data_IF_756902080208
#
_entry.id   IF_756902080208
#
_cell.length_a   1.000
_cell.length_b   1.000
_cell.length_c   1.000
_cell.angle_alpha   90.00
_cell.angle_beta   90.00
_cell.angle_gamma   90.00
#
_symmetry.space_group_name_H-M   'P 1'
#
loop_
_entity.id
_entity.type
_entity.pdbx_description
1 polymer ?
#
# COMPACT_ATOMS: atom_id res chain seq x y z
N UNK A 1 24.02 -6.66 19.09
CA UNK A 1 24.36 -6.81 20.48
C UNK A 1 23.69 -5.28 20.95
N UNK A 2 23.14 -4.35 20.09
CA UNK A 2 22.82 -2.96 21.09
C UNK A 2 21.23 -2.83 20.42
N UNK A 3 20.89 -3.93 20.13
CA UNK A 3 19.10 -3.91 19.88
C UNK A 3 18.42 -3.94 21.22
N UNK A 4 17.47 -2.61 21.31
CA UNK A 4 16.57 -2.20 22.71
C UNK A 4 15.60 -3.31 22.79
N UNK A 5 15.26 -4.45 22.21
CA UNK A 5 15.01 -5.61 22.71
C UNK A 5 14.63 -5.77 24.01
N UNK A 6 13.16 -5.97 24.73
CA UNK A 6 12.70 -6.65 25.77
C UNK A 6 12.99 -5.71 26.88
N UNK A 7 13.60 -4.35 26.44
CA UNK A 7 13.75 -3.31 26.98
C UNK A 7 12.78 -2.28 27.12
N UNK A 8 12.30 -1.18 28.23
CA UNK A 8 11.06 -0.55 28.37
C UNK A 8 11.22 0.54 26.91
N UNK A 9 10.63 0.70 26.02
CA UNK A 9 10.28 1.87 24.96
C UNK A 9 10.79 3.53 24.98
N UNK A 10 10.10 3.28 26.78
CA UNK A 10 10.47 4.77 27.22
C UNK A 10 11.71 5.30 27.53
N UNK A 11 12.45 4.37 27.74
CA UNK A 11 14.19 4.56 28.10
C UNK A 11 14.76 5.44 26.67
N UNK A 12 15.60 5.98 27.16
CA UNK A 12 16.46 7.11 26.39
C UNK A 12 17.06 6.31 24.99
N UNK A 13 17.40 5.48 25.17
CA UNK A 13 17.96 4.45 24.52
C UNK A 13 16.74 3.67 23.09
N UNK A 14 15.62 3.24 23.51
CA UNK A 14 14.59 3.07 22.46
C UNK A 14 13.92 3.91 22.43
N UNK A 15 13.71 5.23 22.75
CA UNK A 15 13.41 6.68 21.90
C UNK A 15 14.45 6.90 20.87
N UNK A 16 15.82 7.03 21.08
CA UNK A 16 16.48 6.92 20.06
C UNK A 16 16.16 5.81 19.10
N UNK A 17 16.30 5.01 19.35
CA UNK A 17 16.08 3.84 18.25
C UNK A 17 14.84 4.53 17.06
N UNK A 18 13.24 4.78 18.25
CA UNK A 18 12.05 5.37 17.50
C UNK A 18 12.51 6.04 16.47
N UNK A 19 13.32 7.88 16.76
CA UNK A 19 13.41 8.46 16.60
C UNK A 19 14.23 8.50 14.91
N UNK A 20 15.47 7.47 15.43
CA UNK A 20 16.38 7.38 14.31
C UNK A 20 15.16 6.53 13.26
N UNK A 21 14.46 5.55 13.73
CA UNK A 21 13.52 4.62 12.34
C UNK A 21 12.90 6.05 11.52
N UNK A 22 12.02 7.18 12.41
CA UNK A 22 11.49 8.07 11.72
C UNK A 22 11.76 9.49 10.88
N UNK A 23 13.76 9.77 11.40
CA UNK A 23 14.45 10.55 10.80
C UNK A 23 14.90 9.84 9.16
N UNK A 24 15.22 8.36 9.37
CA UNK A 24 15.81 7.87 7.83
C UNK A 24 14.75 7.83 7.08
N UNK A 25 13.46 7.00 7.82
CA UNK A 25 12.04 7.29 6.32
C UNK A 25 12.00 8.32 5.71
N UNK A 26 12.06 9.98 6.64
CA UNK A 26 12.03 11.00 6.58
C UNK A 26 13.08 11.40 5.15
N UNK A 27 14.44 10.71 5.87
CA UNK A 27 15.44 11.49 4.39
C UNK A 27 15.07 10.55 3.36
N UNK A 28 15.29 9.10 3.42
CA UNK A 28 15.05 8.86 2.24
C UNK A 28 14.16 8.63 1.20
N UNK A 29 12.48 9.25 1.90
CA UNK A 29 11.10 9.25 1.12
C UNK A 29 11.19 11.24 0.84
N UNK A 30 12.47 11.99 1.14
CA UNK A 30 12.81 13.23 0.63
C UNK A 30 11.08 14.32 1.26
N UNK A 31 10.61 14.02 2.87
CA UNK A 31 9.56 14.70 3.41
C UNK A 31 10.14 16.05 3.54
N UNK A 32 9.26 16.93 3.30
CA UNK A 32 9.75 18.30 3.53
C UNK A 32 9.53 18.46 5.27
N UNK A 33 10.19 19.51 5.52
CA UNK A 33 11.04 19.61 6.86
C UNK A 33 9.22 19.78 8.17
N UNK A 34 8.42 20.47 7.44
CA UNK A 34 7.41 21.06 7.80
C UNK A 34 6.43 20.12 8.17
N UNK A 35 6.55 19.08 7.66
CA UNK A 35 5.77 17.27 7.82
C UNK A 35 5.83 16.89 9.12
N UNK A 36 4.71 16.12 9.39
CA UNK A 36 5.39 15.44 10.71
C UNK A 36 5.15 13.67 10.48
N UNK A 37 6.23 12.58 10.84
CA UNK A 37 5.90 11.52 10.75
C UNK A 37 6.05 10.76 11.79
N UNK A 38 5.52 9.40 12.40
CA UNK A 38 5.18 8.58 13.61
C UNK A 38 5.06 7.45 13.41
N UNK A 39 4.88 6.56 14.04
CA UNK A 39 4.82 5.14 14.64
C UNK A 39 3.26 5.16 15.34
N UNK A 40 2.71 4.30 14.64
CA UNK A 40 0.80 4.58 15.22
C UNK A 40 0.73 3.12 14.99
N UNK A 41 -0.12 2.02 16.09
CA UNK A 41 -0.56 0.68 15.92
C UNK A 41 -1.52 0.57 14.38
N UNK A 42 -1.50 -0.62 13.82
CA UNK A 42 -2.12 -1.41 13.75
C UNK A 42 -2.23 -1.51 11.94
N UNK A 43 -0.57 -1.72 11.65
CA UNK A 43 -0.06 -1.44 10.23
C UNK A 43 -0.76 -0.48 9.68
N UNK A 44 -0.41 -0.53 8.07
CA UNK A 44 -1.25 0.86 7.17
C UNK A 44 -2.80 1.23 7.74
N UNK A 45 -3.80 -0.43 8.35
CA UNK A 45 -4.94 -0.12 8.20
C UNK A 45 -5.05 0.74 9.28
N UNK A 46 -4.45 0.46 10.53
CA UNK A 46 -4.67 1.43 11.49
C UNK A 46 -4.48 2.80 11.58
N UNK A 47 -3.38 3.18 10.69
CA UNK A 47 -3.11 4.39 10.18
C UNK A 47 -3.91 5.56 9.56
N UNK A 48 -4.60 4.35 8.54
CA UNK A 48 -5.97 5.26 7.84
C UNK A 48 -6.82 5.20 8.33
N UNK A 49 -7.84 4.11 9.53
CA UNK A 49 -8.26 4.77 10.57
C UNK A 49 -8.57 5.53 11.26
N UNK A 50 -7.08 5.59 11.58
CA UNK A 50 -6.78 6.99 12.68
C UNK A 50 -6.78 8.15 11.93
N UNK A 51 -6.86 8.67 10.63
CA UNK A 51 -6.62 9.63 9.88
C UNK A 51 -8.22 9.68 9.66
N UNK A 52 -9.02 8.94 9.06
CA UNK A 52 -10.56 8.72 8.75
C UNK A 52 -11.59 9.24 10.27
N UNK A 53 -10.78 8.55 11.54
CA UNK A 53 -11.57 8.90 12.74
C UNK A 53 -11.03 10.20 13.03
N UNK A 54 -10.01 10.85 13.01
CA UNK A 54 -9.37 12.36 13.40
C UNK A 54 -9.72 13.48 12.83
N UNK A 55 -9.54 13.00 11.50
CA UNK A 55 -10.05 14.43 10.70
C UNK A 55 -11.35 14.76 9.57
N UNK A 56 -11.78 13.37 9.41
CA UNK A 56 -13.34 13.57 8.70
C UNK A 56 -14.08 14.04 9.60
N UNK A 57 -15.24 14.62 8.84
CA UNK A 57 -16.79 15.34 8.82
C UNK A 57 -16.53 16.78 9.47
N UNK A 58 -15.68 17.22 9.09
CA UNK A 58 -15.48 18.90 8.94
C UNK A 58 -15.46 19.36 7.17
N UNK A 59 -15.81 18.71 6.92
CA UNK A 59 -16.56 18.48 5.10
C UNK A 59 -16.70 17.59 4.55
N UNK A 60 -17.74 17.52 3.49
CA UNK A 60 -18.01 16.87 2.62
C UNK A 60 -16.92 15.55 2.30
N UNK A 61 -16.97 14.43 1.63
CA UNK A 61 -15.90 13.30 1.64
C UNK A 61 -15.86 12.81 0.40
N UNK A 62 -15.31 12.31 -0.66
CA UNK A 62 -15.16 12.00 -1.37
C UNK A 62 -14.07 10.59 -1.20
N UNK A 63 -14.77 9.56 -1.58
CA UNK A 63 -13.67 7.95 -1.51
C UNK A 63 -13.82 7.61 -2.88
N UNK A 64 -12.68 7.01 -3.16
CA UNK A 64 -11.89 6.35 -4.49
C UNK A 64 -11.69 4.59 -4.05
N UNK A 65 -11.86 4.16 -4.89
CA UNK A 65 -12.18 2.43 -4.50
C UNK A 65 -11.95 2.01 -6.22
N UNK A 66 -10.86 0.92 -6.00
CA UNK A 66 -10.99 0.33 -7.69
C UNK A 66 -10.74 -1.41 -6.81
N UNK A 67 -10.47 -1.60 -5.89
CA UNK A 67 -9.96 -2.60 -4.97
C UNK A 67 -10.24 -3.09 -3.83
N UNK A 68 -10.32 -4.23 -2.93
CA UNK A 68 -11.29 -4.40 -1.66
C UNK A 68 -10.63 -3.26 -0.79
N UNK A 69 -9.13 -3.02 -0.59
CA UNK A 69 -8.72 -2.44 0.35
C UNK A 69 -9.51 -0.71 0.34
N UNK A 70 -9.61 -0.08 -0.80
CA UNK A 70 -10.55 1.37 -0.85
C UNK A 70 -12.25 0.46 -0.85
N UNK A 71 -12.82 -0.38 -1.00
CA UNK A 71 -13.83 -0.67 -0.26
C UNK A 71 -14.12 -0.59 1.45
N UNK A 72 -13.12 -1.22 1.64
CA UNK A 72 -13.24 -1.35 3.14
C UNK A 72 -13.13 0.13 3.87
N UNK A 73 -12.35 1.03 3.15
CA UNK A 73 -12.37 2.21 3.75
C UNK A 73 -14.21 3.25 3.54
N UNK A 74 -14.37 2.74 2.32
CA UNK A 74 -15.99 3.06 2.31
C UNK A 74 -16.72 2.64 2.89
N UNK A 75 -16.64 1.37 3.46
CA UNK A 75 -17.49 0.51 4.48
C UNK A 75 -16.90 1.19 5.45
N UNK A 76 -16.16 1.73 6.29
CA UNK A 76 -15.88 2.33 7.17
C UNK A 76 -16.44 3.62 7.37
N UNK A 77 -16.34 4.56 6.67
CA UNK A 77 -17.22 5.98 6.44
C UNK A 77 -18.45 5.59 5.96
N UNK A 78 -19.48 4.77 5.84
CA UNK A 78 -20.61 4.85 5.73
C UNK A 78 -21.06 3.71 7.32
N UNK A 79 -20.12 2.62 7.14
CA UNK A 79 -20.96 1.83 8.50
C UNK A 79 -20.90 2.10 9.75
N UNK A 80 -19.18 2.76 9.84
CA UNK A 80 -18.35 2.91 11.08
C UNK A 80 -18.67 4.48 11.51
N UNK A 81 -18.35 5.61 11.02
CA UNK A 81 -18.47 6.94 11.03
C UNK A 81 -19.73 7.38 10.69
N UNK A 82 -20.67 6.98 10.34
CA UNK A 82 -22.16 7.07 9.00
C UNK A 82 -22.11 8.96 8.58
N UNK A 83 -20.88 9.01 8.04
CA UNK A 83 -20.63 9.83 6.50
C UNK A 83 -21.42 9.22 5.64
N UNK A 84 -21.60 10.04 4.83
CA UNK A 84 -22.60 9.82 3.25
C UNK A 84 -21.63 10.44 2.45
N UNK A 85 -20.60 9.79 2.21
CA UNK A 85 -19.65 10.20 1.03
C UNK A 85 -19.68 10.40 -0.42
N UNK A 86 -19.31 10.91 -1.35
CA UNK A 86 -20.00 10.60 -2.48
C UNK A 86 -18.43 9.53 -3.02
N UNK A 87 -18.69 8.10 -3.87
CA UNK A 87 -17.84 7.51 -3.89
C UNK A 87 -17.98 7.36 -5.64
N UNK A 88 -16.39 6.90 -5.81
CA UNK A 88 -15.78 6.85 -6.84
C UNK A 88 -15.61 5.55 -7.21
N UNK A 89 -16.30 4.57 -7.68
CA UNK A 89 -15.49 3.07 -7.51
C UNK A 89 -15.61 2.53 -9.05
N UNK A 90 -14.41 1.81 -9.42
CA UNK A 90 -13.73 1.25 -10.53
C UNK A 90 -14.33 -0.52 -9.94
N UNK A 91 -14.26 -0.98 -11.37
CA UNK A 91 -13.65 -2.53 -11.55
C UNK A 91 -12.43 -3.03 -11.12
N UNK A 92 -12.23 -3.95 -11.06
CA UNK A 92 -10.47 -4.72 -10.81
C UNK A 92 -9.56 -4.45 -12.46
N UNK A 93 -8.88 -3.99 -12.35
CA UNK A 93 -7.92 -3.08 -13.87
C UNK A 93 -8.38 -1.56 -14.20
N UNK A 94 -9.32 -1.12 -13.63
CA UNK A 94 -9.36 0.01 -14.00
C UNK A 94 -9.27 1.36 -12.63
N UNK A 95 -8.89 2.22 -12.86
CA UNK A 95 -9.33 3.57 -12.43
C UNK A 95 -10.85 3.99 -12.29
N UNK A 96 -11.43 4.85 -11.28
CA UNK A 96 -12.50 5.58 -11.54
C UNK A 96 -12.02 6.98 -12.24
N UNK A 97 -13.03 7.69 -12.63
CA UNK A 97 -12.43 9.17 -13.00
C UNK A 97 -12.37 9.93 -12.19
N UNK A 98 -10.71 9.86 -12.23
CA UNK A 98 -9.84 10.78 -11.32
C UNK A 98 -10.37 12.67 -11.36
N UNK A 99 -11.06 13.03 -12.50
CA UNK A 99 -11.19 14.38 -12.70
C UNK A 99 -12.91 14.66 -12.08
N UNK A 100 -13.78 13.58 -12.04
CA UNK A 100 -14.85 14.10 -11.37
C UNK A 100 -14.75 14.17 -9.89
N UNK A 101 -13.52 13.82 -9.69
CA UNK A 101 -13.51 14.32 -7.92
C UNK A 101 -13.48 15.73 -7.38
N UNK A 102 -14.36 16.02 -6.32
CA UNK A 102 -14.76 17.35 -6.01
C UNK A 102 -13.39 17.71 -4.53
N UNK A 103 -12.36 18.03 -4.90
CA UNK A 103 -11.35 18.68 -3.85
C UNK A 103 -11.64 20.13 -3.10
N UNK A 104 -12.72 20.21 -2.91
CA UNK A 104 -13.55 20.24 -1.57
C UNK A 104 -13.70 20.17 -1.00
N UNK A 105 -14.13 18.78 -0.98
CA UNK A 105 -14.69 17.54 0.14
C UNK A 105 -13.10 17.22 0.65
N UNK A 106 -12.82 16.60 1.14
CA UNK A 106 -11.72 15.71 1.45
C UNK A 106 -11.72 14.06 0.99
N UNK A 107 -10.37 13.65 0.12
CA UNK A 107 -10.44 12.72 -0.63
C UNK A 107 -9.38 11.96 -0.11
N UNK A 108 -10.27 10.61 -0.15
CA UNK A 108 -9.56 9.17 0.50
C UNK A 108 -9.54 8.35 -0.54
N UNK A 109 -8.22 8.00 -1.08
CA UNK A 109 -7.74 7.11 -1.95
C UNK A 109 -6.82 6.08 -1.50
N UNK A 110 -6.43 4.75 -2.03
CA UNK A 110 -5.04 4.29 -2.23
C UNK A 110 -4.34 4.45 -3.33
N UNK A 111 -3.07 4.90 -2.98
CA UNK A 111 -1.86 5.85 -3.55
C UNK A 111 -1.95 4.40 -4.76
N UNK A 112 -1.56 3.13 -4.28
CA UNK A 112 -1.23 1.48 -5.17
C UNK A 112 -2.12 0.81 -4.59
N UNK A 113 -3.35 0.24 -5.26
CA UNK A 113 -4.21 -0.61 -5.45
C UNK A 113 -3.35 -2.64 -5.29
N UNK A 114 -3.16 -2.90 -4.59
CA UNK A 114 -2.16 -3.88 -4.13
C UNK A 114 -2.82 -5.04 -4.22
N UNK A 115 -4.38 -4.73 -4.33
CA UNK A 115 -4.91 -6.63 -4.88
C UNK A 115 -5.24 -6.58 -6.24
N UNK A 116 -5.57 -5.34 -6.76
CA UNK A 116 -5.81 -4.60 -8.15
C UNK A 116 -4.37 -4.77 -9.04
N UNK A 117 -3.41 -4.79 -8.93
CA UNK A 117 -1.95 -4.42 -9.49
C UNK A 117 -2.22 -2.61 -10.06
N UNK A 118 -3.22 -1.51 -9.54
CA UNK A 118 -3.62 -1.04 -10.29
C UNK A 118 -3.02 0.69 -9.10
N UNK A 119 -2.45 1.48 -10.11
CA UNK A 119 -1.70 2.63 -9.24
C UNK A 119 -2.36 4.19 -10.17
N UNK A 120 -2.70 4.93 -9.24
CA UNK A 120 -2.34 6.50 -10.07
C UNK A 120 -1.47 6.75 -11.30
N UNK A 121 -1.49 7.32 -11.54
CA UNK A 121 -0.04 7.33 -12.57
C UNK A 121 0.86 8.35 -12.24
N UNK A 122 -0.05 9.30 -11.39
CA UNK A 122 1.18 10.48 -10.86
C UNK A 122 -0.02 11.58 -10.08
N UNK A 123 0.45 13.04 -9.43
CA UNK A 123 -0.56 13.71 -8.66
C UNK A 123 -1.16 14.58 -9.47
N UNK A 124 -1.26 14.75 -10.81
CA UNK A 124 -1.66 15.99 -11.78
C UNK A 124 -2.99 15.82 -11.33
N UNK A 125 -3.53 15.18 -11.14
CA UNK A 125 -4.97 15.55 -11.12
C UNK A 125 -5.56 15.88 -9.81
N UNK A 126 -4.93 16.44 -8.84
CA UNK A 126 -5.22 16.72 -7.42
C UNK A 126 -4.19 18.33 -7.63
N UNK A 127 -5.49 19.02 -7.08
CA UNK A 127 -5.05 20.25 -7.66
C UNK A 127 -4.41 21.23 -6.54
N UNK A 128 -3.70 22.29 -6.72
CA UNK A 128 -3.04 23.00 -5.32
C UNK A 128 -3.67 23.54 -4.69
N UNK A 129 -4.78 24.37 -5.18
CA UNK A 129 -5.77 25.14 -4.70
C UNK A 129 -6.99 24.37 -3.52
N UNK A 130 -6.85 23.11 -3.86
CA UNK A 130 -7.54 22.53 -3.07
C UNK A 130 -8.23 22.66 -1.55
N UNK A 131 -9.33 22.74 -1.32
CA UNK A 131 -9.79 23.17 0.24
C UNK A 131 -9.60 21.95 0.69
N UNK A 132 -10.44 20.73 0.55
CA UNK A 132 -10.07 19.73 1.39
C UNK A 132 -9.27 18.95 1.76
N UNK A 133 -8.54 17.83 2.65
CA UNK A 133 -7.65 17.10 2.75
C UNK A 133 -7.60 16.05 1.88
N UNK A 134 -6.48 16.04 1.43
CA UNK A 134 -5.84 14.79 0.73
C UNK A 134 -5.27 13.26 1.38
N UNK A 135 -6.40 12.13 1.31
CA UNK A 135 -5.72 11.09 2.49
C UNK A 135 -5.19 10.04 1.32
N UNK A 136 -3.88 9.52 1.53
CA UNK A 136 -3.58 9.00 0.73
C UNK A 136 -2.98 7.22 1.22
N UNK A 137 -4.23 6.71 1.11
CA UNK A 137 -2.91 4.87 1.40
C UNK A 137 -1.85 4.69 0.88
N UNK A 138 -0.79 5.02 1.48
CA UNK A 138 0.36 4.35 0.10
C UNK A 138 1.15 3.39 1.00
N UNK A 139 0.21 2.49 1.45
CA UNK A 139 1.26 1.39 1.70
C UNK A 139 2.32 0.54 1.25
N UNK A 140 1.91 0.26 0.05
CA UNK A 140 2.84 -0.41 -0.95
C UNK A 140 3.33 0.50 -2.00
N UNK A 141 3.22 1.78 -1.99
CA UNK A 141 4.05 2.94 -2.70
C UNK A 141 5.22 3.20 -1.86
N UNK A 142 4.68 3.93 -0.85
CA UNK A 142 6.43 4.49 0.08
C UNK A 142 7.19 3.18 -0.21
N UNK A 143 8.27 4.14 -0.58
CA UNK A 143 9.66 3.58 -1.20
C UNK A 143 10.13 2.98 -2.30
N UNK A 144 8.52 2.69 -2.90
CA UNK A 144 8.58 1.89 -4.75
C UNK A 144 8.39 3.06 -5.41
N UNK A 145 7.68 4.02 -5.05
CA UNK A 145 6.98 5.40 -5.89
C UNK A 145 7.63 6.51 -5.64
N UNK A 146 7.83 7.43 -6.49
CA UNK A 146 7.37 8.81 -6.05
C UNK A 146 6.25 9.65 -5.56
N UNK A 147 6.15 10.12 -4.51
CA UNK A 147 4.84 10.47 -4.00
C UNK A 147 5.33 12.36 -3.95
N UNK A 148 4.50 12.97 -4.53
CA UNK A 148 4.17 14.21 -4.90
C UNK A 148 3.56 14.78 -2.94
N UNK A 149 4.74 15.00 -2.45
CA UNK A 149 4.08 15.44 -1.29
C UNK A 149 3.64 16.84 -0.97
N UNK A 150 3.74 17.94 -1.55
CA UNK A 150 3.05 18.90 -1.74
C UNK A 150 1.50 19.13 -2.11
N UNK A 151 1.00 17.82 -2.72
CA UNK A 151 -0.15 17.46 -2.96
C UNK A 151 -0.89 16.35 -1.88
N UNK A 152 -0.38 15.65 -1.30
CA UNK A 152 -0.74 14.92 -0.17
C UNK A 152 -0.66 15.32 1.46
N UNK A 153 -1.98 15.36 2.09
CA UNK A 153 -1.63 15.98 3.28
C UNK A 153 -1.76 14.67 3.87
N UNK A 154 -1.93 14.17 3.90
CA UNK A 154 -2.03 12.63 4.80
C UNK A 154 -1.56 11.50 3.58
N UNK A 155 -0.73 10.73 4.71
CA UNK A 155 0.09 9.71 3.81
C UNK A 155 0.41 8.55 5.08
N UNK A 156 -0.09 6.96 4.80
CA UNK A 156 -0.13 6.20 5.90
C UNK A 156 1.17 5.07 4.92
N UNK A 157 1.81 4.58 5.67
CA UNK A 157 2.37 3.13 5.09
C UNK A 157 2.64 2.11 6.32
N UNK A 158 3.73 1.31 5.97
CA UNK A 158 3.79 -0.02 6.83
C UNK A 158 4.86 -0.76 6.62
N UNK A 159 5.93 -1.11 7.92
CA UNK A 159 7.01 -1.64 7.32
C UNK A 159 7.18 -2.77 6.73
N UNK A 160 5.94 -4.14 6.73
CA UNK A 160 5.83 -5.11 5.86
C UNK A 160 5.62 -5.29 4.36
N UNK A 161 5.70 -4.12 3.65
CA UNK A 161 5.96 -3.89 2.46
C UNK A 161 6.69 -3.61 1.64
N UNK A 162 7.21 -2.12 1.24
CA UNK A 162 8.34 -2.39 0.22
C UNK A 162 9.87 -1.89 1.35
N UNK A 163 9.54 -1.84 2.29
CA UNK A 163 10.86 -2.00 3.31
C UNK A 163 10.85 -3.94 3.63
N UNK A 164 10.29 -4.64 3.46
CA UNK A 164 10.11 -6.31 3.67
C UNK A 164 10.29 -6.46 5.31
N UNK A 165 9.91 -5.48 5.88
CA UNK A 165 9.98 -5.73 7.63
C UNK A 165 8.66 -6.31 8.04
N UNK A 166 8.61 -6.28 9.02
CA UNK A 166 7.56 -6.75 10.10
C UNK A 166 6.46 -5.84 10.28
N UNK A 167 4.99 -6.68 9.98
CA UNK A 167 3.79 -5.77 10.44
C UNK A 167 3.79 -5.42 11.89
N UNK A 168 2.63 -4.80 12.13
CA UNK A 168 2.05 -4.59 13.12
C UNK A 168 2.14 -3.29 13.59
N UNK A 169 3.07 -2.07 13.16
CA UNK A 169 2.84 -0.83 13.18
C UNK A 169 2.85 -0.29 11.54
N UNK A 170 1.71 0.77 11.97
CA UNK A 170 1.75 1.76 11.06
C UNK A 170 2.58 3.15 10.89
N UNK A 171 2.87 3.82 9.85
CA UNK A 171 2.97 5.15 10.18
C UNK A 171 2.76 6.02 9.26
N UNK A 172 2.30 6.98 10.43
CA UNK A 172 1.30 8.20 9.57
C UNK A 172 2.21 9.52 9.43
N UNK A 173 2.12 9.93 8.58
CA UNK A 173 2.35 11.39 7.49
C UNK A 173 1.06 12.21 7.76
N UNK A 174 1.71 13.89 8.33
CA UNK A 174 0.91 14.23 8.46
C UNK A 174 1.61 15.86 7.80
N UNK A 175 1.05 16.47 6.93
CA UNK A 175 1.14 18.03 6.44
C UNK A 175 0.87 18.91 7.13
N UNK A 176 1.37 20.60 7.14
CA UNK A 176 1.08 21.41 7.87
C UNK A 176 -0.54 21.33 7.72
N UNK A 177 -1.13 21.50 6.94
CA UNK A 177 -2.99 21.41 6.39
C UNK A 177 -3.58 20.21 7.42
N UNK A 178 -3.10 19.01 7.32
CA UNK A 178 -3.28 17.56 8.18
C UNK A 178 -3.28 18.42 9.62
N UNK A 179 -2.20 19.02 10.12
CA UNK A 179 -2.04 19.44 11.20
C UNK A 179 -2.99 20.68 11.98
N UNK A 180 -3.30 21.45 10.95
CA UNK A 180 -4.05 22.38 11.16
C UNK A 180 -5.82 21.89 11.44
N UNK A 181 -5.92 20.82 10.67
CA UNK A 181 -7.69 20.36 10.76
C UNK A 181 -7.53 19.37 12.06
N UNK A 182 -6.16 18.95 12.55
CA UNK A 182 -6.32 18.26 13.84
C UNK A 182 -6.49 19.03 15.01
N UNK A 183 -5.98 20.27 14.87
CA UNK A 183 -6.41 21.29 15.79
C UNK A 183 -7.45 22.29 15.91
N UNK A 184 -7.82 22.36 14.50
CA UNK A 184 -9.20 23.38 14.67
C UNK A 184 -10.36 22.75 14.52
N UNK A 185 -10.37 21.11 14.57
CA UNK A 185 -11.95 20.35 14.31
C UNK A 185 -11.58 19.22 15.36
N UNK A 186 -12.93 19.10 15.93
CA UNK A 186 -13.09 17.56 16.31
C UNK A 186 -14.47 16.86 16.32
N UNK A 187 -14.09 16.11 16.03
CA UNK A 187 -15.09 15.17 15.27
C UNK A 187 -16.81 14.38 16.32
N UNK A 188 -17.31 14.78 15.54
CA UNK A 188 -18.98 14.34 16.36
C UNK A 188 -18.90 13.02 16.88
N UNK A 189 -18.21 12.20 16.56
CA UNK A 189 -18.12 10.64 17.20
C UNK A 189 -17.22 10.21 17.96
N UNK A 190 -17.45 9.38 19.05
CA UNK A 190 -16.39 9.17 19.96
C UNK A 190 -14.89 8.65 19.52
N UNK A 191 -13.92 8.94 20.19
CA UNK A 191 -12.45 8.52 19.41
C UNK A 191 -12.05 7.59 20.12
N UNK A 192 -11.46 6.39 19.58
CA UNK A 192 -10.81 5.46 20.51
C UNK A 192 -9.47 5.98 21.40
N UNK A 193 -8.95 5.39 22.12
CA UNK A 193 -7.89 6.03 22.80
C UNK A 193 -6.80 6.22 21.81
N UNK A 194 -6.72 5.07 20.93
CA UNK A 194 -5.80 4.28 19.77
C UNK A 194 -5.26 5.82 18.59
N UNK A 195 -6.98 6.62 18.46
CA UNK A 195 -6.66 7.11 17.37
C UNK A 195 -6.46 8.91 17.84
N UNK A 196 -6.38 9.07 19.16
CA UNK A 196 -6.38 10.37 19.83
C UNK A 196 -5.09 11.07 19.73
N UNK A 197 -4.93 11.66 18.41
CA UNK A 197 -3.76 12.26 17.74
C UNK A 197 -3.57 13.91 18.71
N UNK A 198 -4.55 14.32 19.39
CA UNK A 198 -4.67 15.59 19.86
C UNK A 198 -5.16 15.66 21.42
N UNK A 199 -4.16 16.49 21.74
CA UNK A 199 -4.33 16.92 23.50
C UNK A 199 -4.69 18.33 23.33
N UNK A 200 -5.68 18.44 24.39
CA UNK A 200 -6.07 19.65 24.46
C UNK A 200 -6.25 20.53 23.56
N UNK A 201 -6.79 20.24 22.15
CA UNK A 201 -6.84 21.08 21.37
C UNK A 201 -5.44 21.05 20.64
N UNK A 202 -4.41 20.81 20.54
CA UNK A 202 -2.86 20.15 20.23
C UNK A 202 -2.76 18.94 19.64
N UNK A 203 -2.03 19.20 18.21
CA UNK A 203 -1.82 17.72 18.21
C UNK A 203 -0.50 17.46 18.98
N UNK A 204 -0.79 15.92 19.47
CA UNK A 204 0.32 15.56 20.73
C UNK A 204 1.84 15.29 19.70
N UNK A 205 2.27 16.52 19.86
CA UNK A 205 4.04 16.18 19.05
C UNK A 205 5.01 14.62 20.04
N UNK A 206 4.29 14.14 21.13
CA UNK A 206 5.00 12.96 21.57
C UNK A 206 4.94 11.53 20.45
N UNK A 207 3.77 11.71 19.84
CA UNK A 207 2.92 10.62 19.08
C UNK A 207 3.74 11.24 17.42
N UNK A 208 3.84 11.67 17.01
CA UNK A 208 4.91 12.06 15.72
C UNK A 208 6.60 12.74 16.30
N UNK A 209 7.03 11.55 17.26
CA UNK A 209 8.14 11.50 17.89
C UNK A 209 8.34 10.06 18.41
N UNK A 210 9.24 10.23 19.10
CA UNK A 210 9.79 8.86 19.83
C UNK A 210 8.69 8.54 20.96
N UNK A 211 7.81 9.13 21.55
CA UNK A 211 7.00 8.58 22.29
C UNK A 211 5.31 7.93 21.87
N UNK A 212 5.61 7.09 21.07
CA UNK A 212 4.56 6.52 20.54
C UNK A 212 3.25 6.32 21.47
N UNK A 213 1.79 6.36 20.64
CA UNK A 213 0.41 6.31 21.26
C UNK A 213 0.47 5.19 22.35
N UNK A 214 1.01 3.84 22.20
CA UNK A 214 0.80 2.83 22.59
C UNK A 214 2.32 2.00 22.73
N UNK A 215 2.28 1.27 23.81
CA UNK A 215 3.33 0.22 23.55
C UNK A 215 4.03 -0.12 22.15
N UNK A 216 5.36 0.22 21.27
CA UNK A 216 6.01 -0.24 20.11
C UNK A 216 6.56 -1.68 20.55
N UNK A 217 6.29 -2.15 18.93
CA UNK A 217 7.34 -3.31 19.44
C UNK A 217 9.14 -2.96 18.63
N UNK A 218 9.51 -3.27 19.99
CA UNK A 218 11.20 -2.76 19.51
C UNK A 218 11.65 -3.72 18.70
N UNK A 219 11.56 -5.31 18.77
CA UNK A 219 12.22 -5.89 17.23
C UNK A 219 11.57 -5.07 16.09
N UNK A 220 10.18 -4.68 15.94
CA UNK A 220 10.06 -3.49 14.64
C UNK A 220 10.99 -2.91 13.82
N UNK A 221 10.81 -2.14 15.65
CA UNK A 221 11.48 -0.61 15.14
C UNK A 221 13.48 -1.20 14.96
N UNK A 222 13.75 -2.26 15.38
CA UNK A 222 15.10 -2.51 15.16
C UNK A 222 15.13 -2.79 13.28
N UNK A 223 14.41 -3.59 13.30
CA UNK A 223 14.11 -4.84 11.97
C UNK A 223 13.93 -3.28 10.94
N UNK A 224 12.85 -2.19 11.25
CA UNK A 224 12.79 -1.18 10.37
C UNK A 224 14.24 -0.14 10.09
N UNK A 225 15.03 -0.15 10.94
CA UNK A 225 16.31 0.89 11.12
C UNK A 225 16.95 0.38 10.33
N UNK A 226 17.50 -1.64 9.98
CA UNK A 226 18.21 -2.26 9.27
C UNK A 226 17.88 -2.37 7.99
N UNK A 227 16.18 -2.21 7.41
CA UNK A 227 16.19 -2.12 6.38
C UNK A 227 16.30 -0.55 5.76
N UNK A 228 16.12 0.32 6.61
CA UNK A 228 16.36 1.50 6.26
C UNK A 228 17.24 1.76 5.94
N UNK A 229 18.23 1.47 6.74
CA UNK A 229 20.05 1.89 6.56
C UNK A 229 20.40 0.86 5.07
N UNK A 230 19.80 -0.19 4.90
CA UNK A 230 20.19 -0.87 4.04
C UNK A 230 20.01 -0.04 2.53
N UNK A 231 18.41 0.65 2.13
CA UNK A 231 17.65 1.22 1.77
C UNK A 231 18.78 2.72 1.34
N UNK A 232 19.09 3.08 2.22
CA UNK A 232 20.25 4.30 2.42
C UNK A 232 21.64 4.07 1.46
N UNK A 233 22.33 2.50 1.94
CA UNK A 233 23.26 2.38 1.29
C UNK A 233 23.25 1.70 0.05
N UNK A 234 22.31 1.79 -0.58
CA UNK A 234 22.08 1.05 -2.04
C UNK A 234 21.94 2.68 -2.77
N UNK A 235 21.24 3.59 -2.48
CA UNK A 235 21.47 5.09 -2.91
C UNK A 235 19.87 5.81 -2.56
N UNK A 236 19.06 5.22 -1.44
CA UNK A 236 17.70 5.62 -1.04
C UNK A 236 17.01 5.22 -2.02
N UNK A 237 15.62 6.16 -2.01
CA UNK A 237 14.48 6.35 -2.77
C UNK A 237 14.44 5.38 -4.23
N UNK A 238 15.65 6.94 -5.35
CA UNK A 238 15.99 6.18 -6.54
C UNK A 238 15.99 5.30 -7.06
N UNK A 239 16.93 4.73 -5.90
CA UNK A 239 17.30 2.97 -6.22
C UNK A 239 16.58 1.83 -6.07
N UNK A 240 15.81 1.98 -4.80
CA UNK A 240 14.22 1.62 -4.53
C UNK A 240 13.18 1.71 -5.64
N UNK A 241 12.79 2.48 -5.79
CA UNK A 241 12.32 3.02 -7.19
C UNK A 241 12.78 2.07 -8.40
N UNK A 242 13.89 1.93 -8.78
CA UNK A 242 14.74 1.96 -10.05
C UNK A 242 14.58 0.29 -9.65
N UNK A 243 14.67 -0.52 -8.40
CA UNK A 243 14.79 -2.27 -8.67
C UNK A 243 12.97 -2.83 -8.56
N UNK A 244 12.22 -1.76 -8.22
CA UNK A 244 10.59 -2.29 -8.73
C UNK A 244 10.36 -1.80 -9.73
N UNK A 245 11.17 -1.32 -10.59
CA UNK A 245 10.61 -0.62 -12.17
C UNK A 245 11.29 -1.91 -13.18
N UNK A 246 12.54 -2.17 -12.15
CA UNK A 246 13.32 -3.69 -13.58
C UNK A 246 12.44 -4.86 -13.17
N UNK A 247 11.91 -5.16 -12.24
CA UNK A 247 11.04 -6.08 -11.77
C UNK A 247 9.75 -5.99 -12.84
N UNK A 248 9.08 -4.51 -12.61
CA UNK A 248 7.93 -4.45 -13.41
C UNK A 248 8.92 -4.56 -15.32
N UNK A 249 9.52 -4.25 -15.13
CA UNK A 249 10.17 -4.07 -16.88
C UNK A 249 10.54 -5.91 -17.06
N UNK A 250 10.65 -6.23 -16.32
CA UNK A 250 10.97 -8.37 -16.64
C UNK A 250 9.56 -8.95 -17.01
N UNK A 251 8.48 -8.61 -15.89
CA UNK A 251 7.28 -8.77 -16.32
C UNK A 251 6.94 -8.39 -17.70
N UNK A 252 7.15 -7.37 -17.83
CA UNK A 252 6.36 -6.53 -19.17
C UNK A 252 6.96 -7.51 -19.88
N UNK A 253 8.38 -7.85 -20.55
CA UNK A 253 9.31 -8.13 -21.43
C UNK A 253 8.94 -9.20 -21.51
N UNK A 254 8.42 -10.38 -20.48
CA UNK A 254 7.70 -11.81 -20.69
C UNK A 254 6.31 -11.68 -20.96
N UNK A 255 5.46 -10.39 -20.60
CA UNK A 255 4.16 -10.52 -20.93
C UNK A 255 4.21 -10.28 -22.54
N UNK A 256 4.78 -9.34 -23.16
CA UNK A 256 4.74 -9.48 -24.70
C UNK A 256 5.01 -10.55 -25.56
N UNK A 257 5.42 -11.54 -24.82
CA UNK A 257 5.91 -12.58 -25.46
C UNK A 257 5.23 -13.89 -24.81
N UNK A 258 4.23 -13.78 -24.10
CA UNK A 258 3.12 -14.65 -23.89
C UNK A 258 1.63 -14.58 -23.92
N UNK A 259 1.03 -15.69 -24.78
CA UNK A 259 0.09 -15.75 -25.55
C UNK A 259 -1.76 -16.06 -24.90
N UNK A 260 -0.85 -16.02 -23.42
CA UNK A 260 -1.88 -16.55 -22.48
C UNK A 260 -2.12 -15.71 -21.23
N UNK A 261 -1.21 -14.77 -21.00
CA UNK A 261 -1.13 -13.74 -19.52
C UNK A 261 -1.13 -12.75 -20.05
N UNK A 262 -1.70 -11.68 -19.56
CA UNK A 262 -1.55 -10.12 -19.62
C UNK A 262 -2.10 -9.27 -18.56
N UNK A 263 -1.40 -8.34 -18.23
CA UNK A 263 -1.80 -7.45 -16.92
C UNK A 263 -3.45 -7.62 -16.46
N UNK A 264 -3.71 -7.29 -15.16
CA UNK A 264 -4.94 -6.81 -14.63
C UNK A 264 -5.28 -5.60 -15.09
N UNK A 265 -4.32 -4.71 -14.72
CA UNK A 265 -4.52 -2.98 -15.12
C UNK A 265 -4.98 -3.08 -16.79
N UNK A 266 -5.84 -2.11 -17.22
CA UNK A 266 -5.97 -2.12 -18.60
C UNK A 266 -5.05 -1.06 -19.01
N UNK A 267 -4.88 0.02 -17.90
CA UNK A 267 -4.41 1.18 -18.62
C UNK A 267 -2.80 1.02 -18.32
N UNK A 268 -1.60 0.87 -19.77
CA UNK A 268 -0.55 0.82 -18.65
C UNK A 268 0.46 1.73 -18.12
N UNK A 269 -0.02 2.82 -18.11
CA UNK A 269 0.51 3.88 -17.26
C UNK A 269 -0.34 3.76 -15.53
N UNK A 270 -1.04 3.10 -15.45
CA UNK A 270 -1.23 2.44 -13.70
C UNK A 270 -1.09 1.16 -13.63
N UNK A 271 0.06 0.56 -14.01
CA UNK A 271 0.31 -0.86 -13.68
C UNK A 271 1.21 -0.41 -12.75
N UNK A 272 0.85 -1.45 -11.38
CA UNK A 272 1.82 -1.04 -10.19
C UNK A 272 3.28 -1.98 -10.23
N UNK A 273 3.93 -1.34 -9.74
CA UNK A 273 5.48 -1.82 -9.95
C UNK A 273 5.70 -3.05 -9.17
N UNK A 274 4.43 -2.77 -7.60
CA UNK A 274 5.36 -3.77 -6.42
C UNK A 274 4.24 -4.90 -6.39
N UNK A 275 2.66 -4.53 -6.62
CA UNK A 275 2.01 -5.44 -6.56
C UNK A 275 1.71 -5.68 -8.24
N UNK A 276 2.10 -6.27 -8.91
CA UNK A 276 2.04 -6.78 -10.35
C UNK A 276 1.11 -7.97 -10.17
N UNK A 277 -0.39 -7.84 -10.67
CA UNK A 277 -1.24 -8.42 -10.90
C UNK A 277 -1.86 -8.71 -12.78
N UNK A 278 -1.70 -10.28 -12.80
CA UNK A 278 -1.77 -10.69 -13.77
C UNK A 278 -3.47 -11.23 -14.16
N UNK A 279 -4.02 -11.37 -14.98
CA UNK A 279 -4.87 -12.04 -15.87
C UNK A 279 -4.30 -13.41 -16.69
N UNK A 280 -5.23 -14.68 -16.58
CA UNK A 280 -5.37 -15.86 -17.55
C UNK A 280 -5.80 -15.11 -19.03
N UNK A 281 -5.04 -14.76 -19.99
CA UNK A 281 -6.12 -14.21 -21.35
C UNK A 281 -6.13 -15.33 -22.26
N UNK A 282 -5.61 -16.40 -22.08
CA UNK A 282 -6.47 -17.99 -22.84
C UNK A 282 -7.93 -17.94 -22.90
N UNK A 283 -7.92 -18.08 -24.41
CA UNK A 283 -9.76 -17.95 -24.60
C UNK A 283 -10.30 -19.47 -24.04
N UNK A 284 -9.81 -20.36 -23.72
CA UNK A 284 -10.11 -21.38 -23.04
C UNK A 284 -10.77 -21.01 -21.37
N UNK A 285 -9.54 -19.99 -21.10
CA UNK A 285 -9.64 -20.09 -19.68
C UNK A 285 -10.89 -19.15 -19.48
N UNK A 286 -10.92 -17.76 -20.87
CA UNK A 286 -11.91 -17.05 -20.51
C UNK A 286 -13.08 -17.65 -20.70
N UNK A 287 -13.71 -18.94 -21.04
CA UNK A 287 -15.00 -18.88 -21.18
C UNK A 287 -14.71 -20.10 -20.29
N UNK A 288 -14.41 -20.28 -19.40
CA UNK A 288 -14.56 -21.12 -18.28
C UNK A 288 -15.67 -20.42 -17.23
N UNK A 289 -16.79 -21.03 -16.44
CA UNK A 289 -17.16 -20.13 -15.37
C UNK A 289 -16.17 -19.70 -14.31
N UNK A 290 -16.86 -18.84 -13.57
CA UNK A 290 -16.25 -18.71 -12.04
C UNK A 290 -15.60 -19.47 -11.36
N UNK A 291 -16.63 -20.39 -10.92
CA UNK A 291 -15.61 -21.57 -10.36
C UNK A 291 -14.64 -22.87 -10.85
N UNK A 292 -14.91 -22.63 -12.05
CA UNK A 292 -13.33 -23.22 -12.98
C UNK A 292 -12.29 -22.24 -13.14
N UNK A 293 -13.02 -20.82 -13.35
CA UNK A 293 -11.67 -20.10 -13.18
C UNK A 293 -10.69 -20.22 -12.20
N UNK A 294 -11.32 -20.08 -10.19
CA UNK A 294 -10.83 -20.04 -9.51
C UNK A 294 -9.79 -21.39 -8.69
N UNK A 295 -10.47 -22.27 -9.43
CA UNK A 295 -9.92 -23.99 -9.47
C UNK A 295 -8.91 -23.90 -10.19
N UNK A 296 -8.74 -23.62 -11.47
CA UNK A 296 -7.01 -22.76 -12.35
C UNK A 296 -6.61 -22.32 -11.82
N UNK A 297 -6.61 -20.76 -10.94
CA UNK A 297 -5.72 -20.24 -10.73
C UNK A 297 -4.80 -20.83 -9.23
N UNK A 298 -6.06 -21.52 -8.24
CA UNK A 298 -5.92 -22.39 -7.32
C UNK A 298 -4.76 -23.55 -7.64
N UNK A 299 -4.90 -23.83 -8.78
CA UNK A 299 -3.85 -24.99 -9.38
C UNK A 299 -2.25 -24.81 -9.66
N UNK A 300 -2.57 -23.85 -10.14
CA UNK A 300 -1.47 -22.88 -10.96
C UNK A 300 -0.39 -22.61 -9.58
N UNK A 301 -1.02 -21.53 -8.42
CA UNK A 301 -0.50 -21.53 -7.21
C UNK A 301 0.01 -22.53 -6.84
N UNK A 302 -0.61 -23.63 -6.40
CA UNK A 302 -0.40 -25.09 -5.80
C UNK A 302 0.82 -25.55 -6.23
N UNK A 303 1.02 -25.62 -7.89
CA UNK A 303 1.65 -26.75 -8.84
C UNK A 303 3.42 -25.53 -8.32
N UNK A 304 3.15 -24.20 -8.44
CA UNK A 304 4.00 -23.00 -8.23
C UNK A 304 4.78 -23.55 -6.18
N UNK A 305 4.09 -23.56 -5.55
CA UNK A 305 4.05 -23.56 -4.16
C UNK A 305 4.50 -25.27 -3.87
N UNK A 306 4.25 -26.11 -4.63
CA UNK A 306 5.17 -27.58 -4.22
C UNK A 306 6.21 -27.88 -4.83
N UNK A 307 6.64 -26.31 -6.01
CA UNK A 307 7.84 -27.19 -6.22
C UNK A 307 8.90 -25.50 -5.45
N UNK A 308 8.27 -25.04 -4.52
CA UNK A 308 9.31 -23.89 -3.71
C UNK A 308 9.22 -22.75 -4.18
N UNK A 309 8.52 -22.53 -5.56
CA UNK A 309 9.34 -21.24 -5.88
C UNK A 309 8.48 -20.14 -5.92
N UNK A 310 7.39 -19.91 -5.64
CA UNK A 310 6.42 -18.96 -5.47
C UNK A 310 5.13 -19.65 -4.26
N UNK A 311 5.00 -18.98 -2.86
CA UNK A 311 4.47 -19.40 -1.72
C UNK A 311 3.01 -18.75 -1.50
N UNK A 312 2.86 -17.88 -2.44
CA UNK A 312 1.17 -16.33 -2.71
C UNK A 312 1.30 -15.79 -3.28
N UNK A 313 0.99 -16.52 -4.62
CA UNK A 313 0.77 -16.07 -6.22
C UNK A 313 -0.53 -16.13 -6.69
N UNK A 314 -1.44 -16.16 -5.59
CA UNK A 314 -3.19 -16.02 -5.95
C UNK A 314 -3.16 -14.95 -6.26
N UNK A 315 -4.69 -14.62 -6.97
CA UNK A 315 -5.04 -13.19 -6.23
C UNK A 315 -5.58 -13.24 -5.23
N UNK A 316 -5.82 -12.13 -4.79
CA UNK A 316 -5.61 -11.44 -3.55
C UNK A 316 -7.36 -11.59 -2.77
N UNK A 317 -8.12 -11.82 -2.33
CA UNK A 317 -9.46 -11.58 -1.84
C UNK A 317 -10.47 -11.84 -3.13
N UNK A 318 -11.08 -10.82 -3.09
CA UNK A 318 -12.13 -10.71 -3.81
C UNK A 318 -11.72 -10.36 -5.78
N UNK A 319 -10.11 -10.18 -6.02
CA UNK A 319 -9.93 -9.99 -7.02
C UNK A 319 -10.09 -11.01 -8.29
N UNK A 320 -10.12 -10.90 -9.35
CA UNK A 320 -10.39 -11.88 -11.01
C UNK A 320 -9.61 -13.09 -10.80
N UNK A 321 -9.74 -14.15 -10.85
CA UNK A 321 -9.13 -15.40 -11.04
C UNK A 321 -7.35 -14.87 -11.78
N UNK A 322 -6.12 -15.45 -11.29
CA UNK A 322 -5.15 -14.60 -11.98
C UNK A 322 -4.34 -14.89 -10.95
N UNK A 323 -2.67 -14.66 -11.18
CA UNK A 323 -1.66 -14.13 -10.59
C UNK A 323 -1.34 -12.82 -9.87
N UNK A 324 -0.79 -12.79 -9.32
CA UNK A 324 -0.32 -11.79 -8.53
C UNK A 324 1.50 -12.14 -7.82
N UNK A 325 2.29 -11.09 -8.05
CA UNK A 325 3.78 -11.08 -8.14
C UNK A 325 4.12 -10.19 -7.03
N UNK A 326 4.60 -10.25 -5.62
CA UNK A 326 5.20 -8.87 -5.03
C UNK A 326 6.55 -8.64 -5.79
N UNK A 327 6.56 -7.81 -6.28
CA UNK A 327 7.97 -6.86 -6.63
C UNK A 327 8.34 -5.76 -6.14
N UNK A 328 8.29 -5.74 -4.78
CA UNK A 328 8.99 -4.29 -3.94
C UNK A 328 10.38 -4.60 -4.23
N UNK A 329 10.90 -3.13 -3.77
CA UNK A 329 12.06 -3.05 -3.53
C UNK A 329 13.39 -3.84 -3.23
N UNK A 330 12.73 -4.44 -2.02
CA UNK A 330 13.61 -5.44 -1.17
C UNK A 330 13.60 -6.97 -2.23
N UNK A 331 12.67 -7.15 -2.89
CA UNK A 331 12.82 -8.70 -4.46
C UNK A 331 13.91 -8.17 -4.91
N UNK A 332 14.61 -9.23 -5.65
CA UNK A 332 16.04 -9.24 -6.54
C UNK A 332 15.14 -9.37 -7.66
N UNK A 333 15.61 -8.35 -8.59
CA UNK A 333 14.99 -8.39 -10.56
C UNK A 333 14.94 -9.74 -10.51
N UNK A 334 16.43 -10.26 -10.50
CA UNK A 334 16.77 -12.01 -10.79
C UNK A 334 15.79 -12.63 -10.63
N UNK A 335 15.20 -12.85 -9.62
CA UNK A 335 14.43 -13.12 -8.55
C UNK A 335 13.19 -13.17 -9.21
N UNK A 336 12.73 -12.48 -9.69
CA UNK A 336 11.23 -12.16 -10.92
C UNK A 336 11.60 -13.04 -11.91
N UNK A 337 12.69 -12.65 -12.83
CA UNK A 337 13.05 -13.27 -13.96
C UNK A 337 13.49 -14.56 -13.61
N UNK A 338 13.46 -15.30 -12.65
CA UNK A 338 13.41 -16.76 -12.32
C UNK A 338 12.67 -17.68 -12.23
N UNK A 339 11.69 -16.50 -11.46
CA UNK A 339 9.65 -17.16 -11.62
C UNK A 339 9.62 -17.23 -12.99
N UNK A 340 9.97 -16.42 -13.73
CA UNK A 340 8.70 -16.22 -15.24
C UNK A 340 8.71 -17.65 -15.92
N UNK A 341 9.86 -18.01 -15.93
CA UNK A 341 9.69 -20.08 -16.69
C UNK A 341 8.69 -20.71 -15.96
N UNK A 342 8.70 -20.70 -14.78
CA UNK A 342 8.38 -21.05 -13.72
C UNK A 342 6.13 -20.97 -14.39
N UNK A 343 6.53 -19.91 -14.45
CA UNK A 343 4.53 -19.72 -14.75
C UNK A 343 4.30 -20.55 -15.88
N UNK A 344 5.16 -20.15 -17.05
CA UNK A 344 4.95 -20.92 -17.94
C UNK A 344 4.88 -22.61 -17.86
N UNK A 345 5.53 -23.38 -17.16
CA UNK A 345 5.56 -24.22 -16.95
C UNK A 345 4.14 -24.82 -15.66
N UNK A 346 4.13 -23.65 -15.20
CA UNK A 346 2.44 -24.40 -14.18
C UNK A 346 2.00 -24.25 -15.22
N UNK A 347 1.58 -23.46 -16.23
CA UNK A 347 0.26 -23.57 -17.27
C UNK A 347 0.89 -24.39 -18.04
N UNK A 348 1.31 -24.64 -18.64
CA UNK A 348 1.54 -26.11 -19.62
C UNK A 348 0.49 -27.37 -18.96
N UNK A 349 1.27 -27.16 -17.90
CA UNK A 349 0.75 -28.63 -17.29
C UNK A 349 -0.46 -29.04 -16.85
N UNK A 350 -1.15 -27.60 -16.53
CA UNK A 350 -2.13 -27.63 -16.15
C UNK A 350 -3.19 -27.51 -17.42
N UNK A 351 -2.54 -26.68 -19.05
CA UNK A 351 -3.60 -27.18 -20.34
C UNK A 351 -3.38 -28.51 -20.83
N UNK A 352 -2.11 -29.27 -20.24
CA UNK A 352 -2.46 -30.31 -20.95
C UNK A 352 -2.98 -31.60 -20.09
N UNK A 353 -3.24 -31.32 -18.65
CA UNK A 353 -4.11 -32.03 -17.70
C UNK A 353 -5.87 -31.87 -18.28
N UNK A 354 -6.31 -30.92 -18.73
CA UNK A 354 -7.25 -30.49 -18.90
C UNK A 354 -7.77 -30.86 -20.24
N UNK A 355 -6.68 -30.95 -21.44
CA UNK A 355 -6.69 -31.79 -22.38
C UNK A 355 -6.66 -32.90 -22.72
N UNK A 356 -6.05 -33.76 -21.52
CA UNK A 356 -6.15 -35.17 -21.61
C UNK A 356 -7.82 -35.46 -20.72
N UNK A 357 -8.50 -34.71 -19.79
CA UNK A 357 -9.63 -34.94 -19.38
C UNK A 357 -10.70 -34.46 -20.56
N UNK A 358 -10.78 -34.01 -21.24
CA UNK A 358 -11.81 -33.79 -22.50
C UNK A 358 -11.86 -34.49 -23.68
#
# INVERSE_FOLDING_TARGET
>A
EDACTGRSHRSAPAKDKIQTAMNLAREILGLPDDYRIGIVPGSGTGAVEMAMWSMLGARGVELLAWEAFGKDWITDAVSQLKIDPVTHVAPYGQLPDLNAVNFNNDVIFTWNGTAAGVKVPNGDWIPDDRAGLTIADSTSACFAMDLPWQKLDVVTFSFQKSLGGEGGHGVLILSPRAVERLESYTPSWPIPKLFRLTSKGKLNEGIVGAATINTPSMLVVEDAIDALNWAKSIGGLPALIARSNASLDAVKSWVDKTPYFGFLAEDPATISNTGITLSITDPWFVALDDAAKKAVASRLEKALQKEGVALDAASYRDAPPGLRIWAGPTVEPSDVEALLPWLDWAYAEIRQAESAAA
#
